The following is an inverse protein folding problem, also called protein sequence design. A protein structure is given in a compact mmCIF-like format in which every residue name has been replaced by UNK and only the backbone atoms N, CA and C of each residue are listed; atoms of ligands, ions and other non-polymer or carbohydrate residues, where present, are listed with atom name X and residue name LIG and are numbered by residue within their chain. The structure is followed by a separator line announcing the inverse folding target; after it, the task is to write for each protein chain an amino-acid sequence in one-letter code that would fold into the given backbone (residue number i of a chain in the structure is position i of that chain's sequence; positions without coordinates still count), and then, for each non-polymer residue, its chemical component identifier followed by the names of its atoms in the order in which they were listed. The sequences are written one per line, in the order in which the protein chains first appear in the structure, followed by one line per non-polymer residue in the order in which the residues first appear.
data_IF_741202678290
#
_entry.id   IF_741202678290
#
_cell.length_a   1.000
_cell.length_b   1.000
_cell.length_c   1.000
_cell.angle_alpha   90.00
_cell.angle_beta   90.00
_cell.angle_gamma   90.00
#
_symmetry.space_group_name_H-M   'P 1'
#
loop_
_entity.id
_entity.type
_entity.pdbx_description
1 polymer ?
#
# COMPACT_ATOMS: atom_id res chain seq x y z
N UNK A 1 26.26 -24.00 13.82
CA UNK A 1 26.44 -22.81 12.72
C UNK A 1 25.03 -22.76 12.19
N UNK A 2 24.28 -21.60 12.42
CA UNK A 2 23.25 -21.62 12.11
C UNK A 2 23.16 -20.63 10.94
N UNK A 3 23.00 -21.01 9.52
CA UNK A 3 22.91 -20.12 8.48
C UNK A 3 22.02 -19.10 9.02
N UNK A 4 22.44 -18.06 8.80
CA UNK A 4 21.37 -16.65 9.09
C UNK A 4 21.21 -16.97 7.62
N UNK A 5 20.07 -16.43 7.39
CA UNK A 5 19.56 -15.92 5.87
C UNK A 5 19.62 -14.52 5.86
N UNK A 6 20.69 -13.96 5.14
CA UNK A 6 20.90 -12.38 4.97
C UNK A 6 20.18 -12.22 3.83
N UNK A 7 19.06 -12.41 3.61
CA UNK A 7 18.09 -11.70 2.61
C UNK A 7 18.20 -9.73 2.73
N UNK A 8 19.04 -9.59 2.20
CA UNK A 8 19.32 -7.80 2.35
C UNK A 8 18.42 -7.67 0.96
N UNK A 9 17.95 -8.47 0.16
CA UNK A 9 16.53 -8.28 -0.68
C UNK A 9 15.78 -9.05 -0.85
N UNK A 10 14.27 -8.73 -1.25
CA UNK A 10 13.44 -9.78 -1.43
C UNK A 10 12.11 -9.26 -2.04
N UNK A 11 10.96 -10.06 -2.14
CA UNK A 11 9.66 -9.02 -2.82
C UNK A 11 8.64 -10.15 -2.20
N UNK A 12 7.94 -9.34 -1.75
CA UNK A 12 6.61 -9.73 -1.16
C UNK A 12 5.21 -9.20 -1.92
N UNK A 13 4.00 -10.45 -1.90
CA UNK A 13 3.31 -9.26 -2.13
C UNK A 13 1.51 -10.27 -1.63
N UNK A 14 0.84 -9.03 -1.70
CA UNK A 14 -0.68 -9.45 -0.99
C UNK A 14 -1.74 -8.82 -1.91
N UNK A 15 -2.54 -9.59 -1.68
CA UNK A 15 -3.68 -9.23 -2.30
C UNK A 15 -5.06 -8.32 -1.23
N UNK A 16 -5.48 -7.31 -1.39
CA UNK A 16 -6.55 -6.67 -1.01
C UNK A 16 -7.79 -6.68 -1.62
N UNK A 17 -8.73 -7.69 -0.80
CA UNK A 17 -10.21 -7.36 -1.61
C UNK A 17 -10.68 -6.17 -1.68
N UNK A 18 -11.65 -5.47 -2.23
CA UNK A 18 -12.78 -4.09 -2.58
C UNK A 18 -13.72 -4.77 -1.99
N UNK A 19 -14.90 -3.72 -1.23
CA UNK A 19 -16.24 -3.79 -0.82
C UNK A 19 -17.10 -2.79 -1.58
N UNK A 20 -18.50 -3.27 -0.98
CA UNK A 20 -19.35 -2.63 -1.30
C UNK A 20 -20.22 -2.15 -0.28
N UNK A 21 -20.04 -1.04 0.05
CA UNK A 21 -21.12 -0.31 1.08
C UNK A 21 -22.74 -0.41 1.13
N UNK A 22 -23.20 -1.63 1.96
CA UNK A 22 -24.25 -2.00 2.40
C UNK A 22 -24.99 -0.41 3.43
N UNK A 23 -24.26 -0.15 4.20
CA UNK A 23 -24.75 0.85 5.11
C UNK A 23 -23.11 1.66 4.20
N UNK A 24 -23.59 2.79 3.95
CA UNK A 24 -23.06 4.16 3.33
C UNK A 24 -21.97 4.84 4.32
N UNK A 25 -20.37 4.73 4.03
CA UNK A 25 -19.52 5.75 4.69
C UNK A 25 -19.84 7.08 4.07
N UNK A 26 -19.94 8.22 4.65
CA UNK A 26 -20.37 9.68 3.94
C UNK A 26 -19.78 10.50 5.21
N UNK A 27 -19.06 10.99 4.87
CA UNK A 27 -18.33 12.41 5.25
C UNK A 27 -17.36 11.93 6.73
N UNK A 28 -16.09 13.23 6.80
CA UNK A 28 -15.50 12.95 7.61
C UNK A 28 -15.01 13.93 8.62
N UNK A 29 -14.52 13.43 9.77
CA UNK A 29 -14.39 14.38 10.61
C UNK A 29 -12.52 14.81 11.02
N UNK A 30 -12.61 15.62 11.71
CA UNK A 30 -10.59 15.57 11.94
C UNK A 30 -10.37 14.51 11.98
N UNK A 31 -8.56 14.03 11.28
CA UNK A 31 -7.96 12.78 11.25
C UNK A 31 -8.65 12.06 11.38
N UNK A 32 -9.41 11.82 9.34
CA UNK A 32 -9.95 11.03 9.06
C UNK A 32 -10.78 10.26 9.39
N UNK A 33 -11.55 10.43 10.72
CA UNK A 33 -12.67 9.61 11.55
C UNK A 33 -14.08 9.89 11.35
N UNK A 34 -14.72 8.53 10.70
CA UNK A 34 -16.13 8.62 9.79
C UNK A 34 -17.22 9.99 10.66
N UNK A 35 -17.75 10.25 10.08
CA UNK A 35 -18.82 10.96 10.64
C UNK A 35 -20.33 9.96 11.15
N UNK A 36 -20.31 8.66 10.50
CA UNK A 36 -21.31 7.91 10.95
C UNK A 36 -20.61 6.38 10.98
N UNK A 37 -21.05 5.35 11.43
CA UNK A 37 -20.74 3.76 11.16
C UNK A 37 -21.35 3.25 9.65
N UNK A 38 -20.58 2.25 8.87
CA UNK A 38 -20.78 2.00 7.94
C UNK A 38 -20.50 0.32 7.98
N UNK A 39 -21.41 -0.38 6.78
CA UNK A 39 -21.16 -1.28 6.94
C UNK A 39 -21.09 -1.75 4.84
N UNK A 40 -20.53 -3.17 4.72
CA UNK A 40 -19.89 -3.48 3.19
C UNK A 40 -20.04 -5.23 3.18
N UNK A 41 -19.75 -5.40 1.74
CA UNK A 41 -19.54 -6.91 1.73
C UNK A 41 -18.25 -6.90 0.84
N UNK A 42 -17.28 -7.51 1.10
CA UNK A 42 -16.14 -7.63 0.73
C UNK A 42 -16.31 -8.72 -0.63
N UNK A 43 -15.56 -8.19 -1.80
CA UNK A 43 -15.85 -8.82 -2.83
C UNK A 43 -14.10 -9.89 -3.21
N UNK A 44 -14.61 -11.44 -3.33
CA UNK A 44 -13.69 -11.87 -3.46
C UNK A 44 -12.52 -11.81 -4.52
N UNK A 45 -12.66 -12.10 -5.75
CA UNK A 45 -12.74 -11.80 -6.84
C UNK A 45 -12.38 -10.08 -7.92
N UNK A 46 -12.62 -9.50 -7.01
CA UNK A 46 -12.69 -7.86 -7.10
C UNK A 46 -11.89 -7.40 -6.01
N UNK A 47 -10.18 -7.48 -6.61
CA UNK A 47 -8.95 -6.99 -5.26
C UNK A 47 -8.02 -6.65 -6.25
N UNK A 48 -7.26 -5.87 -5.11
CA UNK A 48 -5.54 -4.95 -5.63
C UNK A 48 -4.56 -5.65 -5.39
N UNK A 49 -4.13 -6.14 -6.30
CA UNK A 49 -2.49 -6.68 -5.73
C UNK A 49 -1.23 -5.77 -5.73
N UNK A 50 -0.65 -5.69 -4.48
CA UNK A 50 0.79 -5.04 -4.27
C UNK A 50 1.76 -6.13 -4.00
N UNK A 51 2.84 -5.69 -4.71
CA UNK A 51 4.34 -6.59 -4.14
C UNK A 51 5.03 -5.08 -4.23
N UNK A 52 5.49 -5.82 -2.67
CA UNK A 52 6.67 -4.93 -2.35
C UNK A 52 8.38 -5.59 -3.04
N UNK A 53 8.78 -5.21 -3.59
CA UNK A 53 10.57 -5.35 -3.51
C UNK A 53 11.28 -4.43 -2.40
N UNK A 54 12.23 -4.95 -2.12
CA UNK A 54 13.15 -4.17 -0.78
C UNK A 54 14.75 -4.56 -0.79
N UNK A 55 15.50 -3.52 -0.71
CA UNK A 55 16.89 -3.95 -0.87
C UNK A 55 17.21 -3.13 0.26
N UNK A 56 18.53 -3.14 0.95
CA UNK A 56 19.08 -3.10 1.86
C UNK A 56 19.47 -1.69 1.83
N UNK A 57 19.51 -0.38 2.19
CA UNK A 57 20.00 1.00 1.42
C UNK A 57 21.11 1.03 2.33
N UNK A 58 21.90 2.23 1.42
CA UNK A 58 22.67 2.50 2.34
C UNK A 58 22.48 3.67 3.48
N UNK A 59 23.32 3.77 4.28
CA UNK A 59 22.93 4.48 5.94
C UNK A 59 22.50 6.16 5.28
N UNK A 60 21.34 6.41 5.65
CA UNK A 60 20.16 7.79 4.98
C UNK A 60 19.83 7.78 3.39
N UNK A 61 19.73 6.44 3.04
CA UNK A 61 19.09 6.33 1.81
C UNK A 61 17.94 5.64 1.21
N UNK A 62 17.13 4.79 2.86
CA UNK A 62 16.26 4.11 2.64
C UNK A 62 15.21 4.62 2.88
N UNK A 63 14.40 4.66 1.79
CA UNK A 63 12.63 5.28 1.34
C UNK A 63 12.28 4.58 0.30
N UNK A 64 11.13 5.37 0.03
CA UNK A 64 9.89 4.76 -1.09
C UNK A 64 10.91 5.16 -2.30
N UNK A 65 11.77 4.05 -3.26
CA UNK A 65 12.41 4.60 -4.52
C UNK A 65 10.85 4.93 -5.99
N UNK A 66 10.08 4.33 -5.75
CA UNK A 66 9.12 4.14 -6.63
C UNK A 66 7.86 3.30 -6.57
N UNK A 67 6.50 4.11 -7.09
CA UNK A 67 5.60 3.32 -6.97
C UNK A 67 5.06 3.07 -8.43
N UNK A 68 4.48 2.18 -9.05
CA UNK A 68 3.74 1.48 -10.50
C UNK A 68 2.82 1.32 -9.97
N UNK A 69 1.75 1.73 -10.91
CA UNK A 69 0.36 1.20 -10.58
C UNK A 69 0.11 1.15 -12.06
N UNK A 70 -0.66 -0.64 -12.53
CA UNK A 70 -1.29 -0.55 -13.54
C UNK A 70 0.03 -0.20 -15.05
N UNK A 71 1.23 -0.56 -14.51
CA UNK A 71 2.14 -0.54 -15.41
C UNK A 71 3.07 1.01 -15.86
N UNK A 72 2.26 1.82 -14.78
CA UNK A 72 2.16 3.53 -15.27
C UNK A 72 2.77 3.62 -14.05
N UNK A 73 3.87 4.50 -13.73
CA UNK A 73 4.84 5.50 -12.64
C UNK A 73 3.31 6.26 -12.13
N UNK A 74 3.36 6.65 -10.74
CA UNK A 74 2.29 7.69 -10.23
C UNK A 74 2.90 8.56 -8.98
N UNK A 75 4.08 9.38 -9.76
CA UNK A 75 4.43 10.22 -8.29
C UNK A 75 4.09 10.93 -7.55
N UNK A 76 2.61 11.19 -7.83
CA UNK A 76 1.70 11.82 -6.74
C UNK A 76 1.13 10.77 -5.53
N UNK A 77 0.99 9.86 -6.12
CA UNK A 77 0.76 8.82 -5.32
C UNK A 77 1.90 8.19 -4.00
N UNK A 78 3.68 8.29 -5.14
CA UNK A 78 4.32 7.97 -4.26
C UNK A 78 4.59 8.94 -3.36
N UNK A 79 4.47 10.12 -3.68
CA UNK A 79 4.29 11.37 -2.48
C UNK A 79 3.68 11.36 -1.15
N UNK A 80 2.42 10.78 -1.61
CA UNK A 80 1.45 10.23 -0.35
C UNK A 80 2.29 8.49 0.54
N UNK A 81 2.73 7.96 -0.12
CA UNK A 81 2.84 7.33 0.41
C UNK A 81 4.50 7.06 1.46
N UNK A 82 5.08 7.69 0.57
CA UNK A 82 6.21 8.65 1.40
C UNK A 82 5.71 9.13 2.74
N UNK A 83 4.94 10.26 2.86
CA UNK A 83 4.32 10.95 3.71
C UNK A 83 3.42 9.54 4.57
N UNK A 84 3.54 8.46 4.39
CA UNK A 84 2.87 7.86 5.35
C UNK A 84 4.09 6.58 5.66
N UNK A 85 4.93 6.11 5.02
CA UNK A 85 6.24 5.46 5.77
C UNK A 85 6.83 6.58 6.64
N UNK A 86 6.78 7.60 6.36
CA UNK A 86 7.81 8.71 7.68
C UNK A 86 6.84 8.83 8.88
N UNK A 87 5.37 8.95 8.60
CA UNK A 87 4.58 8.89 9.94
C UNK A 87 4.44 7.70 10.67
N UNK A 88 5.13 6.83 10.00
CA UNK A 88 5.74 5.06 11.18
C UNK A 88 6.96 5.06 11.16
N UNK A 89 8.04 6.07 10.69
CA UNK A 89 9.24 5.87 11.53
C UNK A 89 9.79 5.93 12.95
N UNK A 90 8.37 6.49 13.66
CA UNK A 90 8.71 6.25 15.39
C UNK A 90 9.00 5.22 15.29
N UNK A 91 7.56 4.48 15.36
CA UNK A 91 7.02 3.13 14.93
C UNK A 91 8.08 1.99 14.78
N UNK A 92 8.61 1.96 13.36
CA UNK A 92 9.10 0.89 12.45
C UNK A 92 10.65 1.48 12.39
N UNK A 93 11.80 1.93 13.16
CA UNK A 93 12.93 2.87 12.91
C UNK A 93 13.89 1.86 11.03
N UNK A 94 13.58 0.27 11.40
CA UNK A 94 13.96 -0.15 10.50
C UNK A 94 13.76 0.13 9.42
N UNK A 95 12.84 0.33 9.33
CA UNK A 95 12.25 0.91 7.35
C UNK A 95 12.56 2.12 6.95
N UNK A 96 13.63 2.73 7.38
CA UNK A 96 15.05 3.56 7.05
C UNK A 96 16.16 3.20 6.36
N UNK A 97 16.18 1.47 7.04
CA UNK A 97 17.46 1.04 6.26
C UNK A 97 17.36 0.64 5.07
N UNK A 98 15.91 0.35 4.46
CA UNK A 98 15.37 -0.26 2.72
C UNK A 98 14.84 0.75 1.99
N UNK A 99 14.98 0.42 0.96
CA UNK A 99 15.22 1.09 -0.59
C UNK A 99 14.13 0.06 -0.94
N UNK A 100 12.77 0.79 -1.25
CA UNK A 100 11.61 -0.23 -1.37
C UNK A 100 11.14 0.27 -2.54
N UNK A 101 10.54 -0.78 -3.52
CA UNK A 101 10.21 -0.11 -5.08
C UNK A 101 8.39 -1.58 -4.84
N UNK A 102 7.40 -0.49 -5.23
CA UNK A 102 5.64 -0.73 -5.59
C UNK A 102 5.17 -0.95 -6.69
N UNK A 103 4.92 -2.11 -6.58
CA UNK A 103 4.28 -2.57 -7.89
C UNK A 103 2.67 -3.01 -7.74
N UNK A 104 1.90 -2.10 -8.07
CA UNK A 104 0.36 -2.44 -7.91
C UNK A 104 -0.97 -2.50 -8.56
N UNK A 105 -1.65 -3.50 -9.36
CA UNK A 105 -2.61 -3.54 -10.07
C UNK A 105 -3.91 -3.85 -9.44
N UNK A 106 -4.89 -3.92 -10.58
CA UNK A 106 -6.48 -4.57 -10.05
C UNK A 106 -6.47 -5.21 -10.63
N UNK A 107 -7.39 -6.54 -10.05
CA UNK A 107 -8.04 -7.91 -10.81
C UNK A 107 -9.48 -7.16 -11.71
N UNK A 108 -9.83 -6.06 -11.48
CA UNK A 108 -11.11 -5.18 -12.07
C UNK A 108 -10.86 -4.06 -12.88
N UNK A 109 -11.71 -3.75 -14.10
CA UNK A 109 -10.53 -2.87 -14.96
C UNK A 109 -11.38 -1.19 -14.67
N UNK A 110 -10.11 -0.27 -14.55
CA UNK A 110 -10.73 0.81 -14.00
C UNK A 110 -12.06 1.43 -14.17
N UNK A 111 -12.59 1.26 -15.38
CA UNK A 111 -13.94 1.82 -15.66
C UNK A 111 -15.14 1.02 -15.20
N UNK A 112 -15.31 0.01 -13.95
CA UNK A 112 -16.24 -0.98 -13.53
C UNK A 112 -16.93 -0.40 -12.48
N UNK A 113 -16.28 1.12 -12.18
CA UNK A 113 -17.16 2.01 -11.05
C UNK A 113 -17.18 0.96 -9.65
N UNK A 114 -16.09 0.05 -9.20
CA UNK A 114 -15.26 -0.30 -8.40
C UNK A 114 -14.37 0.48 -7.53
N UNK A 115 -14.25 0.53 -6.11
CA UNK A 115 -13.50 1.57 -5.81
C UNK A 115 -12.20 0.75 -5.59
N UNK A 116 -11.13 1.40 -6.40
CA UNK A 116 -9.78 0.64 -6.02
C UNK A 116 -8.99 0.90 -4.92
N UNK A 117 -9.16 2.55 -5.03
CA UNK A 117 -8.68 2.97 -3.76
C UNK A 117 -8.56 2.50 -2.05
N UNK A 118 -9.53 1.79 -1.84
CA UNK A 118 -10.10 1.11 -1.07
C UNK A 118 -9.25 -0.10 -0.47
N UNK A 119 -9.36 -1.33 -1.39
CA UNK A 119 -8.05 -1.84 -1.89
C UNK A 119 -6.60 -1.92 -1.78
N UNK A 120 -6.17 -0.48 -2.50
CA UNK A 120 -4.93 -0.61 -2.51
C UNK A 120 -3.73 0.61 -1.17
#
# INVERSE_FOLDING_TARGET
MIKENDKTAGRICWRSPSNIALVKYWGKKKGQVPANPSVSMTLSESYTETCLGYSLAAPGDGSLARFVFEGSENEQFAGRIRNFLGSLHDLYPFMGDYKLDIESSNSFPHSSGIASSASA
#
